data_IF_778960606492
#
_entry.id   IF_778960606492
#
_cell.length_a   1.000
_cell.length_b   1.000
_cell.length_c   1.000
_cell.angle_alpha   90.00
_cell.angle_beta   90.00
_cell.angle_gamma   90.00
#
_symmetry.space_group_name_H-M   'P 1'
#
loop_
_entity.id
_entity.type
_entity.pdbx_description
1 polymer ?
#
# COMPACT_ATOMS: atom_id res chain seq x y z
N UNK A 1 8.23 -1.01 -4.41
CA UNK A 1 6.75 -0.16 -4.50
C UNK A 1 7.26 1.08 -4.68
N UNK A 2 5.88 1.45 -5.21
CA UNK A 2 5.66 3.39 -5.28
C UNK A 2 4.50 3.37 -4.68
N UNK A 3 4.23 4.29 -3.89
CA UNK A 3 2.99 4.68 -4.06
C UNK A 3 2.84 6.38 -3.61
N UNK A 4 1.87 6.91 -4.09
CA UNK A 4 1.41 8.30 -4.08
C UNK A 4 -0.64 7.76 -3.36
N UNK A 5 -0.28 8.88 -2.28
CA UNK A 5 -0.78 8.93 -1.12
C UNK A 5 -1.22 10.63 -1.31
N UNK A 6 -2.77 11.12 -1.76
CA UNK A 6 -3.22 12.02 -1.49
C UNK A 6 -4.12 12.45 -0.73
N UNK A 7 -3.61 12.83 0.56
CA UNK A 7 -4.38 13.83 1.77
C UNK A 7 -3.97 15.09 1.79
N UNK A 8 -4.95 15.66 2.57
CA UNK A 8 -4.96 17.19 2.77
C UNK A 8 -3.94 17.54 4.05
N UNK A 9 -3.16 16.42 4.88
CA UNK A 9 -3.34 16.09 6.31
C UNK A 9 -2.13 15.37 5.94
N UNK A 10 -0.71 15.23 7.07
CA UNK A 10 0.39 14.70 7.06
C UNK A 10 -0.04 13.41 7.51
N UNK A 11 0.08 12.18 6.68
CA UNK A 11 0.73 11.14 7.03
C UNK A 11 1.75 11.03 7.68
N UNK A 12 1.27 10.41 8.99
CA UNK A 12 2.06 9.81 9.84
C UNK A 12 2.65 8.26 9.95
N UNK A 13 1.95 7.39 9.01
CA UNK A 13 2.56 6.51 8.94
C UNK A 13 1.52 5.69 7.51
N UNK A 14 2.35 4.99 6.72
CA UNK A 14 1.70 4.10 5.77
C UNK A 14 2.58 2.88 4.89
N UNK A 15 1.83 1.87 5.43
CA UNK A 15 2.28 -0.02 5.79
C UNK A 15 1.35 -0.60 4.08
N UNK A 16 2.36 -1.41 3.36
CA UNK A 16 1.95 -1.99 2.66
C UNK A 16 1.98 -3.39 3.01
N UNK A 17 0.56 -3.79 2.82
CA UNK A 17 0.49 -5.44 3.66
C UNK A 17 0.78 -6.22 2.73
N UNK A 18 1.52 -7.32 2.52
CA UNK A 18 1.44 -8.35 1.11
C UNK A 18 1.24 -9.59 1.92
N UNK A 19 0.76 -10.35 0.67
CA UNK A 19 1.20 -12.05 0.89
C UNK A 19 1.39 -12.70 -0.84
N UNK A 20 1.88 -13.61 -0.76
CA UNK A 20 1.97 -14.92 -1.67
C UNK A 20 0.72 -15.64 -2.09
N UNK A 21 0.61 -15.69 -3.18
CA UNK A 21 -0.69 -16.75 -3.51
C UNK A 21 -1.80 -16.96 -3.38
N UNK A 22 -2.52 -15.64 -2.34
CA UNK A 22 -3.64 -16.21 -1.47
C UNK A 22 -3.10 -16.91 0.01
N UNK A 23 -2.40 -17.13 0.00
CA UNK A 23 -1.47 -18.18 1.32
C UNK A 23 -0.67 -17.10 2.21
N UNK A 24 -0.44 -17.78 3.62
CA UNK A 24 -0.01 -17.38 4.66
C UNK A 24 -0.33 -15.98 5.53
N UNK A 25 0.23 -15.65 6.32
CA UNK A 25 0.57 -14.37 7.27
C UNK A 25 0.76 -13.69 5.99
N UNK A 26 -0.60 -12.14 5.96
CA UNK A 26 0.07 -10.80 6.08
C UNK A 26 1.48 -10.09 6.30
N UNK A 27 2.43 -10.35 5.38
CA UNK A 27 3.66 -9.64 5.90
C UNK A 27 3.56 -7.66 5.40
N UNK A 28 4.14 -6.61 6.96
CA UNK A 28 3.67 -5.59 6.64
C UNK A 28 5.40 -4.68 5.83
N UNK A 29 5.20 -4.16 5.42
CA UNK A 29 6.51 -3.02 4.79
C UNK A 29 5.67 -1.56 5.19
N UNK A 30 6.79 -0.77 6.25
CA UNK A 30 6.51 0.62 6.30
C UNK A 30 6.85 1.17 5.15
N UNK A 31 6.03 2.09 4.44
CA UNK A 31 6.90 3.06 3.54
C UNK A 31 7.50 4.16 3.78
N UNK A 32 8.53 4.29 2.74
CA UNK A 32 9.54 5.86 3.40
C UNK A 32 8.77 7.01 2.49
N UNK A 33 8.77 7.73 3.07
CA UNK A 33 8.16 9.34 2.11
C UNK A 33 9.45 9.71 1.61
N UNK A 34 9.55 10.14 0.53
CA UNK A 34 11.02 10.87 -0.54
C UNK A 34 9.78 11.88 -1.11
N UNK A 35 9.76 12.91 -0.90
CA UNK A 35 8.74 13.76 -1.57
C UNK A 35 7.50 13.66 -1.50
N UNK A 36 6.34 13.38 -2.64
CA UNK A 36 5.59 13.08 -2.61
C UNK A 36 4.89 11.80 -2.59
N UNK A 37 5.84 10.96 -2.51
CA UNK A 37 6.08 9.30 -2.71
C UNK A 37 6.49 8.29 -1.63
N UNK A 38 5.83 7.33 -1.22
CA UNK A 38 5.89 6.69 -1.07
C UNK A 38 6.70 5.59 -0.95
N UNK A 39 7.55 4.99 -0.80
CA UNK A 39 8.36 3.54 -0.94
C UNK A 39 9.07 2.96 -0.40
N UNK A 40 9.14 1.99 -0.97
CA UNK A 40 9.33 0.41 -0.33
C UNK A 40 9.74 -0.52 -0.76
N UNK A 41 10.74 -1.74 -0.27
CA UNK A 41 11.17 -2.95 -1.11
C UNK A 41 11.05 -3.78 -0.20
N UNK A 42 10.48 -4.99 -1.13
CA UNK A 42 9.94 -6.34 -1.02
C UNK A 42 11.18 -7.01 -0.81
N UNK A 43 11.55 -7.93 0.00
CA UNK A 43 12.63 -8.96 -0.20
C UNK A 43 12.87 -10.08 -1.48
N UNK A 44 13.62 -10.52 -2.15
CA UNK A 44 13.56 -10.67 -3.04
C UNK A 44 13.05 -12.48 -2.40
N UNK A 45 13.49 -13.15 -1.92
CA UNK A 45 12.82 -14.41 -1.10
C UNK A 45 11.38 -14.48 -0.82
N UNK A 46 10.41 -13.04 -0.55
CA UNK A 46 9.14 -12.57 -0.53
C UNK A 46 8.54 -13.04 -2.27
N UNK A 47 9.23 -12.89 -3.16
CA UNK A 47 8.24 -12.63 -3.93
C UNK A 47 8.71 -14.00 -5.20
N UNK A 48 10.01 -14.72 -4.45
CA UNK A 48 10.46 -15.83 -5.29
C UNK A 48 8.91 -17.25 -5.26
N UNK A 49 9.05 -17.53 -6.66
CA UNK A 49 7.95 -18.70 -6.86
C UNK A 49 6.54 -17.79 -6.27
N UNK A 50 6.51 -16.87 -6.45
CA UNK A 50 4.92 -16.23 -6.22
C UNK A 50 4.75 -16.05 -8.39
N UNK A 51 3.27 -16.54 -8.27
CA UNK A 51 2.82 -16.35 -9.59
C UNK A 51 2.00 -15.25 -9.19
N UNK A 52 1.31 -14.55 -7.62
CA UNK A 52 0.56 -13.19 -7.43
C UNK A 52 0.89 -12.70 -6.45
N UNK A 53 1.23 -11.49 -5.99
CA UNK A 53 1.25 -10.71 -4.75
C UNK A 53 0.38 -10.04 -4.47
N UNK A 54 -0.55 -10.70 -3.64
CA UNK A 54 -1.55 -9.43 -3.21
C UNK A 54 -1.31 -8.87 -2.08
N UNK A 55 -1.75 -7.68 -2.05
CA UNK A 55 -1.37 -6.49 -1.39
C UNK A 55 -2.82 -5.97 -0.74
N UNK A 56 -3.01 -4.94 0.08
CA UNK A 56 -3.76 -3.72 0.55
C UNK A 56 -2.53 -2.90 0.89
N UNK A 57 -3.24 -1.34 1.16
CA UNK A 57 -1.99 -0.27 1.72
C UNK A 57 -3.00 0.32 2.96
N UNK A 58 -2.41 0.71 3.84
CA UNK A 58 -3.14 1.12 5.40
C UNK A 58 -2.30 2.56 5.34
N UNK A 59 -2.92 3.48 5.79
CA UNK A 59 -2.15 5.04 6.02
C UNK A 59 -3.55 5.55 7.37
N UNK A 60 -2.37 6.28 8.06
CA UNK A 60 -2.99 7.22 9.10
C UNK A 60 -2.45 8.21 9.12
N UNK A 61 -3.20 9.30 9.46
CA UNK A 61 -2.68 10.71 9.86
C UNK A 61 -2.18 11.22 10.71
N UNK A 62 -1.79 12.46 10.56
CA UNK A 62 -1.71 12.83 12.56
C UNK A 62 -2.67 13.25 13.13
N UNK A 63 -3.65 13.23 12.42
CA UNK A 63 -5.07 13.71 12.88
C UNK A 63 -5.94 12.47 13.54
N UNK A 64 -5.42 11.33 13.37
CA UNK A 64 -5.95 9.64 13.26
C UNK A 64 -7.04 9.19 13.04
N UNK A 65 -6.68 9.98 11.50
CA UNK A 65 -7.91 9.11 10.24
C UNK A 65 -7.04 8.25 9.93
N UNK A 66 -7.69 7.09 8.89
CA UNK A 66 -7.34 6.05 8.52
C UNK A 66 -8.11 5.61 7.05
N UNK A 67 -7.06 5.59 6.04
CA UNK A 67 -7.28 5.60 5.12
C UNK A 67 -7.20 4.55 4.42
N UNK A 68 -7.72 3.36 3.26
CA UNK A 68 -6.70 2.51 2.97
C UNK A 68 -6.98 1.98 1.51
N UNK A 69 -6.42 1.55 0.73
CA UNK A 69 -6.59 0.91 -0.85
C UNK A 69 -6.64 -0.78 -0.71
N UNK A 70 -8.04 -0.87 -0.85
CA UNK A 70 -8.01 -2.25 -0.42
C UNK A 70 -8.21 -2.82 1.08
N UNK A 71 -8.29 -4.28 1.79
CA UNK A 71 -8.58 -4.71 2.88
C UNK A 71 -7.94 -6.06 2.60
N UNK A 72 -7.97 -6.40 3.81
CA UNK A 72 -7.54 -7.97 3.57
C UNK A 72 -8.64 -9.09 3.00
N UNK A 73 -9.41 -8.83 3.00
CA UNK A 73 -10.78 -9.71 2.03
C UNK A 73 -11.39 -8.71 0.91
N UNK A 74 -10.98 -7.43 0.55
CA UNK A 74 -11.37 -7.21 -0.84
C UNK A 74 -9.42 -6.44 -1.99
N UNK A 75 -8.64 -7.11 -1.85
CA UNK A 75 -7.16 -7.37 -2.23
C UNK A 75 -7.07 -6.82 -3.38
N UNK A 76 -5.70 -5.98 -3.85
CA UNK A 76 -4.96 -5.35 -4.93
C UNK A 76 -3.86 -6.63 -5.56
N UNK A 77 -3.85 -6.53 -6.70
CA UNK A 77 -2.86 -8.39 -7.00
C UNK A 77 -1.91 -7.68 -7.77
N UNK A 78 -0.87 -7.73 -7.60
CA UNK A 78 0.29 -7.41 -8.32
C UNK A 78 0.84 -8.66 -8.97
N UNK A 79 0.91 -8.94 -10.40
CA UNK A 79 1.51 -10.14 -11.28
C UNK A 79 2.78 -10.07 -11.55
N UNK A 80 3.64 -10.89 -11.76
CA UNK A 80 5.08 -10.78 -11.90
C UNK A 80 4.74 -11.25 -13.47
N UNK A 81 4.95 -10.08 -14.48
CA UNK A 81 5.06 -9.55 -15.34
C UNK A 81 6.19 -10.56 -16.11
N UNK A 82 6.12 -11.60 -16.41
CA UNK A 82 7.22 -13.17 -16.63
C UNK A 82 8.80 -12.45 -17.45
N UNK A 83 9.09 -11.02 -17.84
CA UNK A 83 10.26 -10.67 -17.72
C UNK A 83 11.19 -10.55 -16.11
N UNK A 84 11.51 -11.53 -16.22
CA UNK A 84 12.45 -10.81 -14.61
C UNK A 84 13.15 -9.50 -14.56
N UNK A 85 12.22 -8.55 -13.43
CA UNK A 85 13.08 -7.29 -13.47
C UNK A 85 14.54 -7.41 -13.28
N UNK A 86 15.30 -6.45 -13.45
CA UNK A 86 17.00 -6.76 -13.10
C UNK A 86 16.88 -6.28 -11.72
N UNK A 87 17.98 -6.34 -10.97
CA UNK A 87 17.97 -6.41 -9.29
C UNK A 87 17.57 -5.09 -9.09
N UNK A 88 16.00 -4.74 -8.37
CA UNK A 88 14.92 -3.77 -8.18
C UNK A 88 14.86 -3.14 -9.21
N UNK A 89 13.57 -3.37 -9.80
CA UNK A 89 12.15 -2.31 -9.27
C UNK A 89 11.02 -3.57 -9.81
N UNK A 90 9.88 -4.19 -8.98
CA UNK A 90 8.27 -4.26 -9.14
C UNK A 90 8.25 -2.44 -8.86
N UNK A 91 7.72 -2.10 -9.81
CA UNK A 91 6.99 -0.76 -9.69
C UNK A 91 5.63 -0.83 -9.84
N UNK A 92 4.95 -1.22 -9.02
CA UNK A 92 3.22 -0.76 -8.56
C UNK A 92 3.07 1.04 -8.07
N UNK A 93 2.30 1.39 -9.46
CA UNK A 93 1.86 2.73 -9.46
C UNK A 93 0.63 2.91 -8.69
N UNK A 94 0.40 2.78 -7.36
CA UNK A 94 -0.56 3.06 -7.04
C UNK A 94 -1.53 4.36 -6.48
N UNK A 95 -2.17 5.02 -6.65
CA UNK A 95 -3.25 6.38 -6.13
C UNK A 95 -4.05 6.09 -5.01
N UNK A 96 -3.58 6.09 -3.90
CA UNK A 96 -5.32 6.30 -2.80
C UNK A 96 -5.62 7.85 -2.86
N UNK A 97 -7.07 7.49 -3.21
CA UNK A 97 -7.43 8.67 -2.77
C UNK A 97 -8.64 8.32 -1.19
N UNK A 98 -8.18 9.66 -0.78
CA UNK A 98 -9.00 9.60 0.84
C UNK A 98 -9.91 9.91 0.60
N UNK A 99 -11.03 9.42 1.19
CA UNK A 99 -12.56 10.32 1.24
C UNK A 99 -12.48 11.13 3.11
N UNK A 100 -12.10 12.47 2.20
CA UNK A 100 -12.88 13.14 3.87
C UNK A 100 -14.26 12.82 4.10
N UNK A 101 -14.59 12.14 4.77
CA UNK A 101 -16.47 12.32 5.00
C UNK A 101 -16.05 13.49 6.10
N UNK A 102 -16.68 14.81 5.22
CA UNK A 102 -17.27 15.86 6.47
C UNK A 102 -18.17 15.58 7.30
N UNK A 103 -17.66 14.73 8.70
CA UNK A 103 -18.40 14.22 9.26
C UNK A 103 -19.34 15.43 9.60
N UNK A 104 -20.56 15.39 9.35
CA UNK A 104 -21.45 16.88 9.47
C UNK A 104 -21.58 17.03 10.84
N UNK A 105 -21.15 17.98 11.06
CA UNK A 105 -21.63 18.46 13.16
C UNK A 105 -23.07 19.08 12.69
N UNK A 106 -23.66 17.78 12.89
CA UNK A 106 -25.34 18.50 13.08
C UNK A 106 -25.51 19.56 14.06
N UNK A 107 -26.01 20.88 13.84
CA UNK A 107 -26.82 21.80 14.38
C UNK A 107 -27.41 21.32 15.47
N UNK A 108 -27.03 22.42 16.77
CA UNK A 108 -28.13 22.08 17.66
C UNK A 108 -27.87 23.36 18.21
#
# INVERSE_FOLDING_TARGET
IEVTINEDTEVEEAVFHYRKDGKGTWKRLVLNLDGDRYSGKINKGDLEGADEIEYYIVASDTTGFVGSLGSETDTETMRSSGESPGPGAMMAVVAMVSFVILGGRRER
#
